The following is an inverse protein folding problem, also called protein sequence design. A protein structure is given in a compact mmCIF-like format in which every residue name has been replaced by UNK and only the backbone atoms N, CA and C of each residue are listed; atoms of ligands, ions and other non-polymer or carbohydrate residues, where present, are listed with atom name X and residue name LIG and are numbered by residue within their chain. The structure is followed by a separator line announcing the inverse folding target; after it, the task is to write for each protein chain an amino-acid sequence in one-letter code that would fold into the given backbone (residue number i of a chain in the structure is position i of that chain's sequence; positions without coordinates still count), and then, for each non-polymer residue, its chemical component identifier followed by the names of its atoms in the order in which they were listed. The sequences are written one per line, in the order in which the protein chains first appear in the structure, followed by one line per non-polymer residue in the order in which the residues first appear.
data_IF_901148537556
#
_entry.id   IF_901148537556
#
_cell.length_a   1.000
_cell.length_b   1.000
_cell.length_c   1.000
_cell.angle_alpha   90.00
_cell.angle_beta   90.00
_cell.angle_gamma   90.00
#
_symmetry.space_group_name_H-M   'P 1'
#
loop_
_entity.id
_entity.type
_entity.pdbx_description
1 polymer ?
#
# COMPACT_ATOMS: atom_id res chain seq x y z
N UNK A 1 -13.20 -6.25 -17.78
CA UNK A 1 -12.98 -4.60 -18.04
C UNK A 1 -12.42 -4.08 -16.20
N UNK A 2 -11.03 -3.79 -16.09
CA UNK A 2 -10.56 -3.38 -15.18
C UNK A 2 -11.70 -1.72 -14.75
N UNK A 3 -11.45 -1.48 -13.26
CA UNK A 3 -12.14 -0.53 -13.18
C UNK A 3 -11.39 1.09 -13.35
N UNK A 4 -12.15 2.10 -13.41
CA UNK A 4 -11.37 3.23 -13.90
C UNK A 4 -10.59 3.46 -13.05
N UNK A 5 -10.41 3.35 -11.88
CA UNK A 5 -9.77 3.71 -10.71
C UNK A 5 -8.23 2.72 -10.80
N UNK A 6 -8.71 1.12 -11.05
CA UNK A 6 -7.43 0.97 -11.53
C UNK A 6 -6.19 1.63 -13.17
N UNK A 7 -6.99 2.00 -14.10
CA UNK A 7 -6.58 2.40 -14.70
C UNK A 7 -6.12 3.67 -14.48
N UNK A 8 -6.53 4.55 -13.57
CA UNK A 8 -5.57 5.62 -13.24
C UNK A 8 -4.88 5.45 -12.53
N UNK A 9 -4.35 4.52 -11.29
CA UNK A 9 -3.41 3.87 -10.99
C UNK A 9 -2.49 3.67 -11.80
N UNK A 10 -2.32 3.00 -12.77
CA UNK A 10 -1.44 2.23 -13.79
C UNK A 10 -1.00 3.14 -15.01
N UNK A 11 -1.89 4.34 -14.91
CA UNK A 11 -1.48 5.44 -15.67
C UNK A 11 -0.26 6.14 -15.22
N UNK A 12 -0.78 6.28 -13.66
CA UNK A 12 0.60 7.36 -12.86
C UNK A 12 1.35 6.84 -12.82
N UNK A 13 1.73 5.43 -12.31
CA UNK A 13 2.92 4.20 -12.53
C UNK A 13 3.54 4.89 -13.85
N UNK A 14 2.61 4.76 -15.42
CA UNK A 14 3.37 4.75 -16.37
C UNK A 14 4.00 5.85 -16.23
N UNK A 15 3.49 7.10 -15.84
CA UNK A 15 3.72 8.81 -15.69
C UNK A 15 5.14 8.73 -15.22
N UNK A 16 5.06 8.07 -14.06
CA UNK A 16 6.71 8.16 -13.18
C UNK A 16 7.91 7.52 -13.77
N UNK A 17 7.12 6.38 -14.51
CA UNK A 17 8.55 5.61 -15.24
C UNK A 17 9.21 6.52 -16.34
N UNK A 18 8.51 7.50 -17.29
CA UNK A 18 8.67 8.36 -17.75
C UNK A 18 9.29 9.35 -17.30
N UNK A 19 8.77 10.10 -16.39
CA UNK A 19 9.54 11.07 -15.93
C UNK A 19 11.16 10.62 -15.19
N UNK A 20 10.92 9.72 -14.59
CA UNK A 20 11.83 9.10 -13.97
C UNK A 20 13.42 8.80 -15.18
N UNK A 21 12.78 7.92 -16.35
CA UNK A 21 13.86 7.89 -17.05
C UNK A 21 14.38 9.18 -17.82
N UNK A 22 13.48 10.33 -18.42
CA UNK A 22 13.84 11.41 -19.05
C UNK A 22 14.56 12.26 -17.87
N UNK A 23 14.83 11.96 -16.78
CA UNK A 23 15.32 12.61 -15.50
C UNK A 23 16.90 11.88 -15.21
N UNK A 24 17.14 10.68 -15.55
CA UNK A 24 17.89 10.05 -14.97
C UNK A 24 19.14 9.73 -15.81
N UNK A 25 18.18 10.16 -17.53
CA UNK A 25 18.98 9.69 -19.04
C UNK A 25 20.49 10.84 -19.33
N UNK A 26 19.94 12.04 -18.81
CA UNK A 26 20.70 13.12 -18.93
C UNK A 26 22.06 12.85 -17.85
N UNK A 27 22.38 12.19 -16.76
CA UNK A 27 22.94 11.88 -15.89
C UNK A 27 23.62 10.72 -16.63
N UNK A 28 23.28 9.09 -16.55
CA UNK A 28 24.03 8.14 -17.02
C UNK A 28 23.15 7.53 -18.13
N UNK A 29 23.39 5.82 -18.50
CA UNK A 29 22.66 5.07 -19.09
C UNK A 29 21.22 4.48 -17.92
N UNK A 30 20.13 4.55 -18.47
CA UNK A 30 19.04 4.42 -18.10
C UNK A 30 17.97 3.38 -18.81
N UNK A 31 17.34 2.16 -19.03
CA UNK A 31 16.53 1.10 -19.95
C UNK A 31 15.39 1.00 -19.13
N UNK A 32 13.72 0.77 -19.65
CA UNK A 32 12.70 0.68 -19.03
C UNK A 32 12.57 -1.26 -19.48
N UNK A 33 12.23 -2.28 -18.31
CA UNK A 33 11.86 -3.04 -18.82
C UNK A 33 10.00 -3.08 -19.81
N UNK A 34 10.45 -3.35 -20.65
CA UNK A 34 9.64 -2.69 -21.86
C UNK A 34 8.55 -4.58 -21.26
N UNK A 35 8.52 -5.28 -20.71
CA UNK A 35 7.54 -6.60 -20.61
C UNK A 35 6.98 -5.63 -19.35
N UNK A 36 7.32 -5.11 -18.32
CA UNK A 36 6.66 -5.04 -16.87
C UNK A 36 5.77 -3.85 -17.45
N UNK A 37 6.06 -3.31 -18.03
CA UNK A 37 4.86 -1.70 -18.26
C UNK A 37 3.65 -2.01 -19.49
N UNK A 38 3.82 -3.03 -19.89
CA UNK A 38 2.77 -3.50 -21.27
C UNK A 38 1.27 -2.48 -20.71
N UNK A 39 0.70 -3.13 -19.26
CA UNK A 39 -0.25 -2.85 -18.53
C UNK A 39 -0.55 -1.45 -18.25
N UNK A 40 0.06 -0.41 -17.80
CA UNK A 40 0.51 0.75 -17.35
C UNK A 40 0.44 1.17 -18.41
N UNK A 41 1.24 1.12 -19.76
CA UNK A 41 1.59 2.31 -21.19
C UNK A 41 -0.21 2.10 -21.95
N UNK A 42 -0.58 0.72 -21.68
CA UNK A 42 -2.17 0.76 -21.95
C UNK A 42 -3.46 1.39 -21.37
N UNK A 43 -3.04 1.77 -20.39
CA UNK A 43 -3.64 2.41 -18.75
C UNK A 43 -3.75 4.12 -19.68
N UNK A 44 -2.43 4.34 -19.55
CA UNK A 44 -2.15 5.55 -19.77
C UNK A 44 -2.82 6.22 -21.21
N UNK A 45 -2.55 5.10 -22.34
CA UNK A 45 -3.37 5.22 -23.86
C UNK A 45 -4.48 5.75 -23.73
N UNK A 46 -5.20 5.34 -22.85
CA UNK A 46 -6.72 5.73 -22.46
C UNK A 46 -7.12 6.83 -21.83
N UNK A 47 -5.97 7.72 -20.99
CA UNK A 47 -6.12 8.58 -20.65
C UNK A 47 -5.84 10.04 -21.25
N UNK A 48 -7.08 11.30 -20.63
CA UNK A 48 -7.20 12.20 -21.65
C UNK A 48 -5.67 13.30 -21.59
N UNK A 49 -5.30 14.24 -22.63
CA UNK A 49 -4.19 14.77 -22.78
C UNK A 49 -4.30 16.05 -21.39
N UNK A 50 -5.65 15.80 -20.89
CA UNK A 50 -5.56 16.94 -19.60
C UNK A 50 -5.39 15.92 -18.16
N UNK A 51 -5.27 14.49 -18.02
CA UNK A 51 -5.39 13.71 -17.49
C UNK A 51 -3.87 13.28 -16.89
N UNK A 52 -3.22 13.44 -18.53
CA UNK A 52 -2.00 12.86 -18.64
C UNK A 52 -1.22 13.94 -18.21
N UNK A 53 -1.64 15.17 -18.29
CA UNK A 53 -0.68 16.33 -17.91
C UNK A 53 -0.60 16.69 -16.57
N UNK A 54 -1.71 15.96 -15.91
CA UNK A 54 -2.01 16.03 -14.85
C UNK A 54 -0.90 15.02 -14.15
N UNK A 55 -0.67 13.80 -14.31
CA UNK A 55 -0.06 12.99 -13.77
C UNK A 55 1.40 12.77 -14.12
N UNK A 56 1.55 13.38 -15.13
CA UNK A 56 3.57 13.91 -15.41
C UNK A 56 4.06 14.68 -14.81
N UNK A 57 2.76 16.07 -14.32
CA UNK A 57 3.30 16.82 -13.05
C UNK A 57 3.08 16.51 -11.47
N UNK A 58 2.28 15.01 -11.19
CA UNK A 58 2.67 14.87 -10.17
C UNK A 58 3.52 13.88 -9.89
N UNK A 59 4.19 13.29 -10.93
CA UNK A 59 5.49 12.20 -11.37
C UNK A 59 6.88 13.22 -11.11
N UNK A 60 6.99 14.34 -11.80
CA UNK A 60 7.68 15.14 -11.61
C UNK A 60 8.30 15.99 -10.56
N UNK A 61 6.62 16.15 -9.87
CA UNK A 61 7.06 16.98 -8.24
C UNK A 61 8.07 16.22 -6.96
N UNK A 62 8.29 14.88 -7.34
CA UNK A 62 8.79 14.66 -6.26
C UNK A 62 10.15 13.80 -6.36
N UNK A 63 10.53 13.53 -7.70
CA UNK A 63 11.39 13.18 -8.15
C UNK A 63 13.33 13.55 -7.46
N UNK A 64 13.16 15.29 -7.86
CA UNK A 64 14.28 15.64 -6.69
C UNK A 64 14.09 15.06 -5.45
N UNK A 65 13.16 15.07 -4.61
CA UNK A 65 13.44 14.88 -3.09
C UNK A 65 13.88 13.31 -3.05
N UNK A 66 13.24 12.12 -4.48
CA UNK A 66 13.87 10.95 -4.51
C UNK A 66 15.12 11.15 -4.60
N UNK A 67 16.04 11.88 -5.42
CA UNK A 67 17.23 11.62 -5.72
C UNK A 67 17.99 12.09 -4.35
N UNK A 68 17.69 13.13 -3.63
CA UNK A 68 18.29 13.63 -2.71
C UNK A 68 17.80 12.80 -1.53
N UNK A 69 17.55 11.72 -1.52
CA UNK A 69 17.18 11.06 -0.32
C UNK A 69 18.53 9.61 -1.23
N UNK A 70 17.99 9.33 -2.37
CA UNK A 70 18.66 7.88 -2.65
C UNK A 70 19.94 8.19 -4.24
N UNK A 71 21.44 8.68 -3.50
CA UNK A 71 22.28 8.91 -4.29
C UNK A 71 22.37 8.09 -5.41
N UNK A 72 22.06 6.68 -5.42
CA UNK A 72 22.83 5.58 -6.08
C UNK A 72 21.88 5.79 -7.43
N UNK A 73 20.62 6.03 -7.42
CA UNK A 73 20.01 6.62 -8.98
C UNK A 73 20.97 7.22 -9.35
N UNK A 74 21.52 8.79 -9.31
CA UNK A 74 21.91 8.85 -10.25
C UNK A 74 23.82 8.92 -9.83
N UNK A 75 24.40 8.22 -8.88
CA UNK A 75 26.19 7.93 -9.25
C UNK A 75 26.40 6.54 -10.76
N UNK A 76 27.47 7.04 -11.18
CA UNK A 76 27.43 5.96 -12.83
C UNK A 76 29.01 5.82 -12.10
N UNK A 77 29.46 4.65 -12.46
CA UNK A 77 30.57 3.77 -12.22
C UNK A 77 30.95 3.57 -14.00
N UNK A 78 30.62 4.57 -14.99
CA UNK A 78 30.72 4.17 -15.97
C UNK A 78 29.50 3.57 -17.22
N UNK A 79 29.78 3.37 -18.32
CA UNK A 79 28.82 3.09 -19.49
C UNK A 79 28.30 1.83 -19.37
N UNK A 80 28.10 0.73 -18.48
CA UNK A 80 27.99 -0.41 -18.25
C UNK A 80 27.16 -0.32 -16.67
N UNK A 81 26.67 0.57 -15.94
CA UNK A 81 26.31 0.54 -15.07
C UNK A 81 25.07 1.19 -15.23
N UNK A 82 24.01 0.69 -15.73
CA UNK A 82 22.82 1.33 -16.16
C UNK A 82 21.74 0.91 -14.82
N UNK A 83 21.07 1.62 -15.02
CA UNK A 83 19.79 1.67 -13.87
C UNK A 83 18.56 0.59 -14.83
N UNK A 84 17.71 0.13 -14.43
CA UNK A 84 16.82 -0.71 -15.12
C UNK A 84 15.37 0.09 -14.06
N UNK A 85 14.58 0.30 -15.03
CA UNK A 85 13.26 0.88 -14.30
C UNK A 85 11.68 -0.53 -14.70
N UNK A 86 11.89 -0.73 -13.76
CA UNK A 86 10.32 -1.70 -14.12
C UNK A 86 8.74 -1.75 -12.99
N UNK A 87 8.32 -2.04 -13.59
CA UNK A 87 6.52 -2.34 -12.63
C UNK A 87 6.31 -3.72 -12.52
N UNK A 88 6.41 -3.54 -11.05
CA UNK A 88 6.13 -5.20 -10.14
C UNK A 88 4.73 -5.47 -10.77
N UNK A 89 4.50 -6.74 -11.39
CA UNK A 89 2.95 -7.33 -11.28
C UNK A 89 2.41 -7.60 -9.94
N UNK A 90 1.32 -7.47 -9.96
CA UNK A 90 -0.07 -7.59 -9.23
C UNK A 90 0.20 -9.05 -7.86
N UNK A 91 0.63 -9.96 -8.86
CA UNK A 91 1.28 -11.13 -7.83
C UNK A 91 2.23 -10.63 -6.82
N UNK A 92 3.32 -9.80 -7.00
CA UNK A 92 4.02 -9.92 -6.12
C UNK A 92 4.01 -9.50 -4.69
N UNK A 93 2.74 -8.12 -4.76
CA UNK A 93 2.19 -8.42 -3.62
C UNK A 93 1.58 -9.18 -2.66
N UNK A 94 1.19 -10.55 -3.22
CA UNK A 94 0.80 -11.94 -2.74
C UNK A 94 2.23 -12.17 -2.01
N UNK A 95 3.10 -12.26 -2.20
CA UNK A 95 4.49 -12.42 -2.16
C UNK A 95 4.84 -11.48 -1.23
N UNK A 96 4.38 -10.66 -0.68
CA UNK A 96 5.01 -9.24 0.07
C UNK A 96 5.51 -8.56 -0.46
N UNK A 97 5.80 -8.16 -1.49
CA UNK A 97 6.32 -7.32 -2.07
C UNK A 97 5.36 -6.08 -2.58
N UNK A 98 4.80 -5.17 -1.84
CA UNK A 98 4.20 -4.07 -2.43
C UNK A 98 4.69 -2.50 -2.78
N UNK A 99 5.84 -2.75 -3.49
CA UNK A 99 6.33 -1.97 -4.10
C UNK A 99 5.94 -2.13 -5.68
N UNK A 100 5.37 -1.09 -6.56
CA UNK A 100 4.58 -0.82 -7.51
C UNK A 100 5.84 -0.58 -8.79
N UNK A 101 6.52 0.30 -8.42
CA UNK A 101 7.72 0.26 -9.25
C UNK A 101 8.97 -0.08 -8.44
N UNK A 102 10.28 -0.27 -9.77
CA UNK A 102 11.19 -0.76 -8.78
C UNK A 102 12.41 -0.10 -9.96
N UNK A 103 13.47 0.76 -8.94
CA UNK A 103 14.32 1.31 -9.80
C UNK A 103 15.66 0.35 -9.14
N UNK A 104 16.06 -0.47 -10.39
CA UNK A 104 17.57 -1.51 -9.83
C UNK A 104 18.56 -1.18 -10.79
N UNK A 105 19.66 -1.37 -10.17
CA UNK A 105 21.28 -0.60 -10.11
C UNK A 105 22.05 -2.05 -9.84
N UNK A 106 22.34 -2.72 -10.88
CA UNK A 106 22.80 -4.35 -11.24
C UNK A 106 23.84 -4.38 -10.57
N UNK A 107 24.97 -3.81 -10.64
CA UNK A 107 26.62 -3.35 -10.82
C UNK A 107 26.98 -3.51 -9.44
N UNK A 108 26.24 -2.79 -8.40
CA UNK A 108 26.55 -2.55 -7.46
C UNK A 108 25.46 -3.83 -6.37
N UNK A 109 24.34 -4.31 -6.59
CA UNK A 109 23.25 -5.30 -6.00
C UNK A 109 22.42 -4.66 -5.77
N UNK A 110 21.97 -3.39 -5.82
CA UNK A 110 20.93 -2.25 -5.52
C UNK A 110 20.05 -2.15 -5.97
N UNK A 111 18.58 -2.20 -5.09
CA UNK A 111 17.44 -1.78 -5.59
C UNK A 111 16.46 -0.96 -4.75
N UNK A 112 15.76 -0.17 -5.39
CA UNK A 112 14.60 0.80 -4.29
C UNK A 112 13.20 0.29 -5.04
N UNK A 113 12.27 0.99 -4.14
CA UNK A 113 10.75 0.76 -5.11
C UNK A 113 10.27 1.58 -4.15
N UNK A 114 9.09 1.92 -5.12
CA UNK A 114 8.30 2.94 -4.99
C UNK A 114 6.72 2.60 -5.01
N UNK A 115 6.28 2.78 -4.37
CA UNK A 115 4.54 2.82 -3.97
C UNK A 115 3.85 3.75 -4.35
N UNK A 116 3.00 3.38 -5.50
CA UNK A 116 2.35 4.57 -6.11
C UNK A 116 0.69 4.54 -5.80
N UNK A 117 -0.18 5.86 -5.20
CA UNK A 117 -1.12 6.16 -5.26
C UNK A 117 -1.58 7.12 -5.89
N UNK A 118 -2.68 7.18 -6.56
CA UNK A 118 -3.66 7.93 -6.93
C UNK A 118 -5.24 8.49 -6.15
N UNK A 119 -4.96 9.68 -5.16
CA UNK A 119 -6.14 10.00 -4.41
C UNK A 119 -6.54 8.96 -3.71
N UNK A 120 -5.91 8.20 -3.31
CA UNK A 120 -5.98 6.98 -2.43
C UNK A 120 -4.70 6.67 -1.47
N UNK A 121 -5.11 6.87 0.19
CA UNK A 121 -4.21 5.98 1.38
C UNK A 121 -4.43 4.99 1.88
N UNK A 122 -4.48 4.28 1.06
CA UNK A 122 -4.79 2.67 1.55
C UNK A 122 -3.51 1.91 2.62
N UNK A 123 -3.24 1.30 2.59
CA UNK A 123 -2.31 0.62 3.36
C UNK A 123 -2.05 -0.67 2.18
N UNK A 124 -3.23 -1.31 2.44
CA UNK A 124 -3.77 -2.44 2.00
C UNK A 124 -5.07 -2.67 2.07
N UNK A 125 -5.51 -3.60 0.86
CA UNK A 125 -7.01 -4.34 0.54
C UNK A 125 -6.75 -5.33 1.22
N UNK A 126 -7.42 -5.82 1.95
CA UNK A 126 -7.37 -7.47 2.60
C UNK A 126 -8.72 -7.42 2.67
N UNK A 127 -8.91 -9.15 2.37
CA UNK A 127 -10.12 -9.89 2.28
C UNK A 127 -10.88 -10.40 3.19
N UNK A 128 -12.23 -10.64 3.81
CA UNK A 128 -12.60 -11.38 4.91
C UNK A 128 -13.78 -11.99 4.31
N UNK A 129 -13.85 -13.67 4.60
CA UNK A 129 -14.80 -14.27 4.14
C UNK A 129 -14.73 -15.59 5.51
N UNK A 130 -15.92 -16.29 4.70
CA UNK A 130 -15.92 -17.64 5.78
C UNK A 130 -14.29 -18.80 5.55
N UNK A 131 -13.60 -18.28 4.58
CA UNK A 131 -12.22 -19.49 4.97
C UNK A 131 -10.77 -18.54 4.96
N UNK A 132 -10.92 -17.21 4.88
CA UNK A 132 -9.53 -16.69 4.92
C UNK A 132 -9.62 -16.48 6.16
N UNK A 133 -8.53 -17.22 6.67
CA UNK A 133 -7.62 -17.02 8.17
C UNK A 133 -6.81 -15.67 8.11
N UNK A 134 -7.61 -14.61 8.45
CA UNK A 134 -6.96 -13.38 8.39
C UNK A 134 -5.70 -13.13 9.27
N UNK A 135 -6.22 -14.01 10.92
CA UNK A 135 -4.62 -14.13 11.85
C UNK A 135 -3.87 -14.90 11.41
N UNK A 136 -3.88 -16.04 11.31
CA UNK A 136 -2.76 -16.81 9.89
C UNK A 136 -2.10 -16.34 8.77
N UNK A 137 -3.15 -15.31 8.11
CA UNK A 137 -2.20 -14.36 7.06
C UNK A 137 -1.42 -13.38 7.04
N UNK A 138 -1.88 -12.74 8.24
CA UNK A 138 -1.62 -11.17 8.62
C UNK A 138 -0.41 -11.49 9.34
N UNK A 139 -0.32 -12.44 10.65
CA UNK A 139 0.58 -12.42 11.71
C UNK A 139 1.39 -13.55 12.05
N UNK A 140 0.10 -14.62 11.51
CA UNK A 140 1.38 -16.03 11.56
C UNK A 140 0.51 -17.10 12.79
N UNK A 141 -0.81 -16.55 13.22
CA UNK A 141 -1.63 -16.86 14.33
C UNK A 141 -2.84 -16.71 13.83
N UNK A 142 -3.03 -18.49 13.81
CA UNK A 142 -4.26 -18.85 13.62
C UNK A 142 -5.52 -17.95 14.27
N UNK A 143 -7.16 -18.06 13.48
CA UNK A 143 -8.13 -17.42 14.15
C UNK A 143 -8.81 -18.58 14.96
N UNK A 144 -9.13 -18.23 16.32
CA UNK A 144 -9.85 -19.18 16.92
C UNK A 144 -11.17 -19.50 16.50
N UNK A 145 -11.59 -20.99 17.47
CA UNK A 145 -12.94 -21.57 16.72
C UNK A 145 -14.35 -20.26 17.65
N UNK A 146 -13.67 -19.86 18.02
CA UNK A 146 -14.56 -18.71 18.67
C UNK A 146 -15.31 -17.46 17.86
N UNK A 147 -14.01 -17.02 16.91
CA UNK A 147 -13.99 -16.42 15.57
C UNK A 147 -14.73 -16.65 14.60
N UNK A 148 -14.55 -18.06 14.17
CA UNK A 148 -15.14 -18.96 12.89
C UNK A 148 -16.58 -19.12 13.74
N UNK A 149 -16.82 -19.32 14.56
CA UNK A 149 -18.57 -19.50 15.37
C UNK A 149 -19.41 -18.28 14.93
N UNK A 150 -18.78 -16.98 15.17
CA UNK A 150 -19.36 -15.60 14.27
C UNK A 150 -19.31 -15.60 12.86
N UNK A 151 -18.25 -15.56 12.50
CA UNK A 151 -18.08 -15.54 10.88
C UNK A 151 -18.38 -16.57 10.02
N UNK A 152 -18.39 -17.95 9.89
CA UNK A 152 -19.10 -18.54 9.27
C UNK A 152 -20.54 -18.59 8.73
N UNK A 153 -21.71 -18.54 10.29
CA UNK A 153 -22.53 -17.81 9.35
C UNK A 153 -23.27 -16.94 8.79
N UNK A 154 -22.06 -15.65 8.76
CA UNK A 154 -22.88 -14.83 8.66
C UNK A 154 -22.08 -14.94 6.75
N UNK A 155 -21.25 -15.23 6.60
CA UNK A 155 -20.76 -15.55 5.35
C UNK A 155 -21.53 -16.52 4.28
N UNK A 156 -22.15 -17.81 5.15
CA UNK A 156 -23.02 -18.32 4.74
C UNK A 156 -23.84 -17.63 4.28
N UNK A 157 -24.78 -16.90 4.77
CA UNK A 157 -26.04 -15.88 4.53
C UNK A 157 -25.48 -15.32 3.33
N UNK A 158 -24.23 -14.59 3.40
CA UNK A 158 -23.65 -13.78 2.21
C UNK A 158 -23.75 -14.30 0.94
N UNK A 159 -23.45 -15.69 0.67
CA UNK A 159 -22.74 -16.56 -0.25
C UNK A 159 -24.65 -16.71 -0.74
N UNK A 160 -25.65 -17.38 -0.15
CA UNK A 160 -26.97 -17.70 -0.53
C UNK A 160 -27.25 -15.77 -1.13
N UNK A 161 -27.48 -14.63 -0.62
CA UNK A 161 -27.87 -13.80 -0.77
C UNK A 161 -26.68 -13.23 -2.34
N UNK A 162 -25.62 -13.66 -2.48
CA UNK A 162 -25.20 -13.67 -3.83
C UNK A 162 -25.79 -14.28 -5.23
N UNK A 163 -26.19 -15.59 -4.62
CA UNK A 163 -27.11 -16.25 -5.63
C UNK A 163 -28.52 -15.62 -5.92
N UNK A 164 -29.03 -15.39 -4.78
CA UNK A 164 -30.31 -14.68 -5.47
C UNK A 164 -30.00 -13.37 -5.92
N UNK A 165 -28.49 -12.37 -6.53
CA UNK A 165 -28.35 -11.76 -6.94
C UNK A 165 -29.12 -10.10 -5.93
N UNK A 166 -29.07 -10.13 -4.85
CA UNK A 166 -29.31 -9.38 -3.93
C UNK A 166 -28.49 -8.34 -4.06
N UNK A 167 -29.13 -6.94 -4.42
CA UNK A 167 -27.96 -5.91 -4.29
C UNK A 167 -27.70 -5.21 -3.07
N UNK A 168 -26.84 -4.65 -2.79
CA UNK A 168 -26.03 -4.28 -1.55
C UNK A 168 -26.74 -3.42 -0.95
N UNK A 169 -27.16 -2.18 -1.70
CA UNK A 169 -28.10 -1.62 -1.11
C UNK A 169 -29.05 -1.68 -0.44
N UNK A 170 -30.29 -2.65 -1.22
CA UNK A 170 -30.90 -3.54 -0.60
C UNK A 170 -31.11 -4.20 0.77
N UNK A 171 -29.87 -4.81 1.45
CA UNK A 171 -29.67 -5.01 2.55
C UNK A 171 -29.97 -3.84 3.78
N UNK A 172 -31.06 -3.97 4.36
CA UNK A 172 -31.48 -2.88 5.16
C UNK A 172 -30.64 -2.98 6.46
N UNK A 173 -30.40 -4.06 7.03
CA UNK A 173 -30.05 -4.74 8.25
C UNK A 173 -28.37 -4.48 8.12
N UNK A 174 -27.73 -4.70 6.67
CA UNK A 174 -26.53 -4.84 7.10
C UNK A 174 -25.63 -4.13 8.13
N UNK A 175 -25.72 -3.11 8.56
CA UNK A 175 -25.18 -2.92 9.26
C UNK A 175 -24.53 -3.69 11.45
N UNK A 176 -25.86 -4.18 11.23
CA UNK A 176 -26.18 -4.69 12.85
C UNK A 176 -25.49 -6.22 12.34
N UNK A 177 -26.35 -6.58 11.32
CA UNK A 177 -26.37 -8.20 11.01
C UNK A 177 -24.82 -8.58 10.20
N UNK A 178 -24.10 -7.87 9.76
CA UNK A 178 -22.93 -7.79 8.53
C UNK A 178 -21.74 -7.15 9.53
N UNK A 179 -21.67 -5.91 9.42
CA UNK A 179 -20.66 -4.99 9.75
C UNK A 179 -20.38 -5.12 11.23
N UNK A 180 -21.25 -4.77 12.08
CA UNK A 180 -20.81 -4.79 13.47
C UNK A 180 -20.75 -6.33 14.03
N UNK A 181 -20.64 -7.28 13.80
CA UNK A 181 -20.57 -8.72 14.47
C UNK A 181 -19.19 -9.30 13.91
N UNK A 182 -19.25 -8.88 12.55
CA UNK A 182 -17.57 -8.91 11.88
C UNK A 182 -16.43 -7.97 12.39
N UNK A 183 -16.30 -7.00 12.56
CA UNK A 183 -15.91 -6.15 13.58
C UNK A 183 -15.21 -6.44 14.23
N UNK A 184 -16.46 -7.18 15.60
CA UNK A 184 -16.58 -7.32 16.77
C UNK A 184 -16.07 -8.65 16.98
N UNK A 185 -16.18 -9.44 16.31
CA UNK A 185 -14.99 -10.90 16.27
C UNK A 185 -13.70 -10.41 16.01
N UNK A 186 -13.08 -9.51 14.99
CA UNK A 186 -11.86 -8.95 14.35
C UNK A 186 -11.28 -8.12 15.67
N UNK A 187 -11.92 -7.46 16.25
CA UNK A 187 -11.12 -6.82 17.79
C UNK A 187 -11.05 -7.57 18.88
N UNK A 188 -12.13 -8.67 18.87
CA UNK A 188 -12.07 -10.10 20.36
C UNK A 188 -11.07 -10.64 19.37
N UNK A 189 -10.46 -11.15 18.36
CA UNK A 189 -9.92 -12.27 18.02
C UNK A 189 -8.51 -11.71 18.01
N UNK A 190 -7.94 -10.55 17.60
CA UNK A 190 -6.67 -9.41 17.96
C UNK A 190 -6.37 -9.44 19.11
N UNK A 191 -6.99 -9.25 19.93
CA UNK A 191 -7.36 -8.77 21.08
C UNK A 191 -6.65 -10.13 21.69
N UNK A 192 -7.06 -11.54 21.74
CA UNK A 192 -6.93 -12.43 22.18
C UNK A 192 -5.55 -13.23 21.64
N UNK A 193 -5.33 -13.05 20.32
CA UNK A 193 -3.70 -13.38 19.76
C UNK A 193 -2.77 -12.59 20.22
N UNK A 194 -2.86 -11.08 20.40
CA UNK A 194 -1.95 -10.23 21.09
C UNK A 194 -1.62 -10.71 22.57
N UNK A 195 -2.83 -10.89 23.51
CA UNK A 195 -2.72 -11.87 24.54
C UNK A 195 -1.92 -13.00 24.74
N UNK A 196 -1.56 -14.05 23.80
CA UNK A 196 -1.36 -15.04 23.41
C UNK A 196 0.01 -15.22 23.00
N UNK A 197 0.24 -13.93 22.32
CA UNK A 197 1.64 -13.55 21.05
C UNK A 197 2.00 -12.09 20.93
N UNK A 198 2.91 -11.80 21.84
CA UNK A 198 3.10 -10.44 22.00
C UNK A 198 3.92 -9.77 20.43
N UNK A 199 3.97 -10.94 19.57
CA UNK A 199 4.98 -10.37 18.19
C UNK A 199 4.20 -9.62 17.30
N UNK A 200 2.43 -9.78 17.41
CA UNK A 200 1.14 -10.18 16.59
C UNK A 200 1.46 -7.99 16.04
N UNK A 201 2.03 -7.20 17.20
CA UNK A 201 1.64 -5.67 16.53
C UNK A 201 2.77 -5.59 15.40
N UNK A 202 3.82 -6.02 15.38
CA UNK A 202 4.74 -6.01 14.44
C UNK A 202 5.13 -6.71 13.32
N UNK A 203 4.20 -8.04 13.30
CA UNK A 203 3.94 -8.70 12.42
C UNK A 203 2.70 -8.39 11.16
N UNK A 204 1.95 -7.64 12.42
CA UNK A 204 0.78 -6.88 11.51
C UNK A 204 1.30 -5.77 10.53
N UNK A 205 2.09 -5.00 11.15
CA UNK A 205 3.08 -3.71 10.57
C UNK A 205 3.46 -4.43 8.95
N UNK A 206 4.62 -5.23 9.54
CA UNK A 206 5.37 -6.00 8.76
C UNK A 206 4.52 -6.60 7.37
N UNK A 207 3.26 -7.35 7.86
CA UNK A 207 2.39 -7.71 6.77
C UNK A 207 1.57 -6.57 5.72
N UNK A 208 1.44 -5.27 6.70
CA UNK A 208 0.92 -4.76 5.74
C UNK A 208 1.59 -3.97 4.98
N UNK A 209 3.23 -3.50 5.34
CA UNK A 209 4.16 -3.01 4.77
C UNK A 209 4.92 -4.07 3.74
N UNK A 210 4.56 -4.90 3.71
CA UNK A 210 5.63 -5.87 2.92
C UNK A 210 6.87 -6.54 3.11
N UNK A 211 7.80 -6.89 2.71
CA UNK A 211 9.33 -7.67 2.71
C UNK A 211 10.53 -6.60 2.85
N UNK A 212 9.80 -5.46 1.98
CA UNK A 212 10.92 -4.60 1.79
C UNK A 212 11.09 -3.28 2.05
N UNK A 213 11.66 -2.23 1.99
CA UNK A 213 11.41 -0.92 2.12
C UNK A 213 11.28 -0.10 1.61
N UNK A 214 10.35 1.19 1.02
CA UNK A 214 10.29 1.64 0.23
C UNK A 214 9.81 3.32 0.22
N UNK A 215 9.56 3.63 -0.63
CA UNK A 215 9.09 5.09 -0.78
C UNK A 215 7.51 4.73 -1.37
N UNK A 216 6.37 5.42 -0.20
CA UNK A 216 5.35 5.79 -0.78
C UNK A 216 4.81 6.64 -1.29
N UNK A 217 4.15 7.00 -2.55
CA UNK A 217 3.93 8.28 -3.88
C UNK A 217 2.76 8.47 -3.68
N UNK A 218 2.07 9.29 -3.06
CA UNK A 218 0.63 9.87 -3.17
C UNK A 218 0.36 11.11 -3.97
N UNK A 219 -0.22 11.01 -5.31
CA UNK A 219 -0.59 11.95 -6.21
C UNK A 219 -2.10 12.60 -5.20
N UNK A 220 -2.38 14.09 -5.14
CA UNK A 220 -3.35 14.05 -4.50
C UNK A 220 -3.99 15.95 -5.51
N UNK A 221 -4.73 15.17 -6.48
CA UNK A 221 -5.52 16.04 -7.02
C UNK A 221 -5.85 17.48 -6.47
N UNK A 222 -6.86 17.24 -5.86
CA UNK A 222 -7.30 18.64 -5.11
C UNK A 222 -6.29 19.41 -4.01
N UNK A 223 -5.08 19.41 -4.29
CA UNK A 223 -4.21 19.91 -3.43
C UNK A 223 -2.75 20.27 -4.22
N UNK A 224 -2.77 19.55 -5.58
CA UNK A 224 -1.77 19.65 -6.28
C UNK A 224 -0.69 19.01 -5.62
N UNK A 225 -0.40 18.71 -5.11
CA UNK A 225 0.74 17.77 -4.06
C UNK A 225 1.23 15.97 -4.90
N UNK A 226 2.32 15.70 -4.66
CA UNK A 226 2.45 14.22 -4.36
C UNK A 226 3.12 14.65 -2.84
N UNK A 227 2.90 13.57 -2.37
CA UNK A 227 3.16 13.15 -0.79
C UNK A 227 3.66 12.26 -1.14
N UNK A 228 5.37 12.35 -0.31
CA UNK A 228 6.28 11.35 -0.48
C UNK A 228 6.71 11.04 0.98
N UNK A 229 6.42 9.49 1.25
CA UNK A 229 6.70 9.12 2.59
C UNK A 229 7.97 7.72 2.62
N UNK A 230 8.77 8.34 3.58
CA UNK A 230 9.69 7.16 3.40
C UNK A 230 9.46 5.83 4.47
N UNK A 231 9.18 4.54 3.86
CA UNK A 231 8.98 3.42 4.90
C UNK A 231 10.66 2.74 4.86
N UNK A 232 11.05 3.15 5.87
CA UNK A 232 12.29 2.32 5.65
C UNK A 232 12.33 1.74 7.59
N UNK A 233 12.29 0.44 7.14
CA UNK A 233 12.27 -0.26 8.22
C UNK A 233 13.39 -1.24 8.74
N UNK A 234 14.10 -1.60 7.35
CA UNK A 234 14.79 -2.57 7.43
C UNK A 234 16.14 -2.17 7.49
N UNK A 235 16.48 -0.60 6.78
CA UNK A 235 17.76 0.22 6.58
C UNK A 235 17.91 -0.07 5.14
N UNK A 236 16.93 -0.31 4.17
CA UNK A 236 17.65 -0.65 2.93
C UNK A 236 17.52 0.66 2.14
N UNK A 237 16.78 1.78 2.95
CA UNK A 237 16.64 2.91 2.18
C UNK A 237 17.89 3.81 2.69
N UNK A 238 18.26 5.01 1.64
CA UNK A 238 19.42 6.11 1.75
C UNK A 238 20.38 5.63 2.00
N UNK A 239 20.81 4.98 1.06
CA UNK A 239 22.16 4.12 0.96
C UNK A 239 23.12 5.46 0.31
N UNK A 240 24.12 5.87 0.66
CA UNK A 240 25.26 6.31 -0.01
C UNK A 240 26.31 6.00 -0.92
N UNK A 241 25.97 6.64 -1.60
CA UNK A 241 27.45 5.91 -2.83
C UNK A 241 28.98 6.08 -2.72
N UNK A 242 29.87 5.78 -3.34
CA UNK A 242 31.28 6.03 -2.94
C UNK A 242 31.33 7.66 -3.21
N UNK A 243 31.00 8.31 -3.82
CA UNK A 243 31.50 9.77 -4.56
C UNK A 243 29.95 10.12 -4.13
N UNK A 244 28.96 10.17 -3.44
CA UNK A 244 27.87 11.13 -3.59
C UNK A 244 27.03 10.61 -2.23
N UNK A 245 26.77 11.24 -1.61
CA UNK A 245 25.64 11.06 -0.19
C UNK A 245 24.52 11.59 -0.11
N UNK A 246 23.39 11.16 0.86
CA UNK A 246 22.41 11.55 0.71
C UNK A 246 22.28 12.82 1.28
N UNK A 247 21.63 13.97 0.28
CA UNK A 247 21.48 15.42 1.28
C UNK A 247 20.13 15.23 1.76
N UNK A 248 18.96 14.14 1.66
CA UNK A 248 18.10 14.27 2.67
C UNK A 248 18.05 13.00 3.62
N UNK A 249 18.25 13.03 4.90
CA UNK A 249 18.39 12.03 5.77
C UNK A 249 16.77 11.29 5.64
N UNK A 250 17.32 10.36 5.75
CA UNK A 250 15.84 9.17 5.66
C UNK A 250 16.27 8.19 7.14
N UNK A 251 15.59 8.13 8.57
CA UNK A 251 15.84 7.25 9.58
C UNK A 251 15.29 6.16 9.55
N UNK A 252 15.99 5.24 9.87
CA UNK A 252 15.01 3.85 10.00
C UNK A 252 14.13 4.07 11.09
N UNK A 253 12.73 3.42 10.92
CA UNK A 253 11.55 3.67 11.38
C UNK A 253 11.43 2.36 12.36
N UNK A 254 11.09 1.97 14.24
CA UNK A 254 10.90 1.44 14.77
C UNK A 254 9.72 0.74 14.51
N UNK A 255 9.26 -1.41 13.88
CA UNK A 255 7.91 -1.87 14.40
C UNK A 255 7.45 -1.61 15.61
N UNK A 256 6.03 -1.47 16.00
CA UNK A 256 5.52 -1.67 17.22
C UNK A 256 5.49 -2.83 17.94
N UNK A 257 5.49 -3.17 19.41
CA UNK A 257 5.65 -4.03 20.18
C UNK A 257 4.72 -4.17 21.14
N UNK A 258 3.67 -3.06 20.74
CA UNK A 258 2.49 -2.76 22.15
C UNK A 258 1.25 -2.63 21.00
N UNK A 259 0.07 -3.46 21.14
CA UNK A 259 -1.02 -2.52 21.29
C UNK A 259 -1.61 -1.80 22.27
N UNK A 260 -1.77 -0.23 22.32
CA UNK A 260 -2.29 0.54 23.57
C UNK A 260 -3.63 0.35 23.35
N UNK A 261 -4.57 0.24 22.12
CA UNK A 261 -6.09 0.67 22.39
C UNK A 261 -6.42 -0.33 20.95
N UNK A 262 -7.27 -1.36 20.56
CA UNK A 262 -8.10 -1.56 19.64
C UNK A 262 -9.64 -1.82 19.79
N UNK A 263 -10.50 -0.83 19.08
CA UNK A 263 -11.66 -0.71 19.54
C UNK A 263 -12.41 -0.24 18.04
N UNK A 264 -13.63 -0.01 18.17
CA UNK A 264 -14.78 0.73 17.37
C UNK A 264 -14.37 1.77 17.20
N UNK A 265 -13.98 2.35 15.73
CA UNK A 265 -14.28 3.88 15.90
C UNK A 265 -15.55 4.33 16.43
N UNK A 266 -15.32 5.89 16.98
CA UNK A 266 -16.74 6.45 17.55
C UNK A 266 -17.89 6.38 16.52
N UNK A 267 -18.83 6.34 16.98
CA UNK A 267 -20.28 6.20 15.86
C UNK A 267 -20.03 5.46 14.65
N UNK A 268 -19.19 4.62 14.55
CA UNK A 268 -19.19 3.63 13.54
C UNK A 268 -19.80 2.17 14.10
N UNK A 269 -20.37 0.90 13.27
CA UNK A 269 -20.40 -0.10 13.27
C UNK A 269 -19.58 -0.62 12.39
N UNK A 270 -18.75 0.08 11.05
CA UNK A 270 -18.08 -1.05 9.96
C UNK A 270 -16.57 -0.55 10.33
N UNK A 271 -16.22 0.09 11.46
CA UNK A 271 -14.88 0.60 11.36
C UNK A 271 -13.97 0.63 12.66
N UNK A 272 -13.20 -0.34 12.80
CA UNK A 272 -12.12 -0.32 14.14
C UNK A 272 -10.74 0.83 14.12
N UNK A 273 -10.45 1.17 14.90
CA UNK A 273 -9.12 1.55 15.09
C UNK A 273 -8.21 1.19 16.30
N UNK A 274 -7.22 0.81 15.64
CA UNK A 274 -6.14 0.70 16.74
C UNK A 274 -4.51 1.52 16.19
N UNK A 275 -4.86 1.53 17.49
CA UNK A 275 -3.34 2.32 18.37
C UNK A 275 -2.40 1.73 18.72
N UNK A 276 -0.95 2.05 18.30
CA UNK A 276 -0.10 0.94 18.79
C UNK A 276 0.85 1.74 19.31
N UNK A 277 1.99 1.33 19.79
CA UNK A 277 3.20 2.30 20.34
C UNK A 277 4.16 2.24 19.78
N UNK A 278 5.02 3.38 19.85
CA UNK A 278 5.82 4.31 18.74
C UNK A 278 5.16 4.59 17.32
N UNK A 279 4.40 4.96 18.09
CA UNK A 279 3.51 6.22 16.69
C UNK A 279 2.60 5.72 15.71
N UNK A 280 2.20 4.69 15.62
CA UNK A 280 1.52 3.58 14.72
C UNK A 280 0.48 3.42 15.00
N UNK A 281 -0.82 4.33 13.81
CA UNK A 281 -2.04 3.81 14.33
C UNK A 281 -2.90 3.43 12.55
N UNK A 282 -3.70 2.93 13.07
CA UNK A 282 -4.75 2.31 11.66
C UNK A 282 -5.79 2.46 11.66
N UNK A 283 -6.33 2.87 11.09
CA UNK A 283 -8.49 2.37 10.89
C UNK A 283 -8.24 0.98 10.28
N UNK A 284 -9.45 0.33 10.16
CA UNK A 284 -9.92 -1.18 9.30
C UNK A 284 -11.23 -0.24 9.16
N UNK A 285 -11.65 -0.34 7.75
CA UNK A 285 -12.91 -0.07 7.57
C UNK A 285 -13.80 -1.28 6.50
N UNK A 286 -14.47 -2.25 6.85
CA UNK A 286 -15.20 -2.97 6.32
C UNK A 286 -15.63 -2.34 5.86
N UNK A 287 -16.38 -3.53 3.64
CA UNK A 287 -17.08 -2.58 2.99
C UNK A 287 -17.68 -3.83 2.22
N UNK A 288 -18.66 -3.78 1.58
CA UNK A 288 -18.62 -4.68 0.21
C UNK A 288 -17.82 -4.21 -1.35
N UNK A 289 -17.72 -4.93 -1.49
CA UNK A 289 -16.49 -3.99 -3.24
C UNK A 289 -17.52 -3.83 -4.43
N UNK A 290 -18.56 -4.71 -4.17
CA UNK A 290 -19.65 -4.64 -5.49
C UNK A 290 -20.94 -3.88 -5.16
N UNK A 291 -21.78 -3.81 -6.41
CA UNK A 291 -23.47 -3.26 -6.06
C UNK A 291 -24.04 -4.10 -5.74
N UNK A 292 -23.64 -5.39 -5.92
CA UNK A 292 -24.32 -7.02 -5.45
C UNK A 292 -23.31 -7.42 -4.13
N UNK A 293 -23.95 -8.25 -3.52
CA UNK A 293 -23.86 -8.77 -2.46
C UNK A 293 -22.77 -10.08 -3.02
N UNK A 294 -21.29 -9.46 -1.93
CA UNK A 294 -20.56 -10.26 -2.39
C UNK A 294 -20.40 -11.59 -1.09
N UNK A 295 -19.86 -12.76 -0.88
CA UNK A 295 -19.28 -13.77 0.21
C UNK A 295 -18.13 -13.37 0.73
N UNK A 296 -17.47 -12.47 0.44
CA UNK A 296 -15.93 -11.75 0.81
C UNK A 296 -16.39 -10.55 0.71
N UNK A 297 -16.00 -9.64 2.32
CA UNK A 297 -15.88 -8.46 2.36
C UNK A 297 -14.72 -7.57 2.13
N UNK A 298 -14.17 -6.35 1.77
CA UNK A 298 -12.86 -5.86 2.08
C UNK A 298 -12.58 -4.84 3.47
N UNK A 299 -11.72 -5.01 3.83
CA UNK A 299 -10.97 -4.56 4.94
C UNK A 299 -10.17 -3.47 4.21
N UNK A 300 -10.62 -1.79 3.90
CA UNK A 300 -9.83 -0.54 3.49
C UNK A 300 -8.94 -0.58 4.91
N UNK A 301 -7.79 -0.52 4.63
CA UNK A 301 -6.85 -0.31 6.09
C UNK A 301 -6.06 1.01 5.47
N UNK A 302 -6.27 1.99 6.83
CA UNK A 302 -5.43 3.19 6.28
C UNK A 302 -4.87 3.69 7.60
N UNK A 303 -3.40 4.01 7.51
CA UNK A 303 -2.69 4.61 8.45
C UNK A 303 -3.42 5.90 9.00
N UNK A 304 -3.40 6.07 10.66
CA UNK A 304 -4.31 7.55 10.90
C UNK A 304 -2.94 7.96 11.26
N UNK A 305 -2.09 7.48 11.63
CA UNK A 305 -0.56 7.98 12.09
C UNK A 305 0.52 6.81 11.81
N UNK A 306 1.62 7.37 11.91
CA UNK A 306 2.94 6.83 11.32
C UNK A 306 3.97 7.38 12.56
N UNK A 307 5.08 6.48 12.90
CA UNK A 307 6.45 7.13 13.45
C UNK A 307 6.85 8.78 12.74
N UNK A 308 7.33 9.25 13.63
CA UNK A 308 7.95 10.23 13.34
C UNK A 308 9.07 10.55 12.64
N UNK A 309 9.83 9.31 12.21
CA UNK A 309 10.86 9.36 11.66
C UNK A 309 10.12 8.50 10.26
N UNK A 310 9.22 8.27 10.02
CA UNK A 310 8.79 8.23 8.80
C UNK A 310 8.91 9.56 8.01
N UNK A 311 9.67 9.59 7.35
CA UNK A 311 9.43 11.16 6.71
C UNK A 311 8.53 11.26 5.81
N UNK A 312 7.65 12.61 5.79
CA UNK A 312 7.01 12.87 4.89
C UNK A 312 6.92 14.47 4.42
N UNK A 313 7.02 14.48 3.38
CA UNK A 313 7.52 15.38 2.49
C UNK A 313 6.25 15.62 0.85
N UNK A 314 5.90 16.80 1.17
CA UNK A 314 4.73 17.76 0.13
C UNK A 314 4.88 18.18 -0.96
N UNK A 315 5.37 17.54 -1.61
CA UNK A 315 6.22 18.09 -2.81
C UNK A 315 4.85 18.98 -3.95
N UNK A 316 5.15 20.19 -4.21
CA UNK A 316 4.08 20.76 -4.89
C UNK A 316 4.08 20.55 -6.36
N UNK A 317 3.26 20.58 -7.62
CA UNK A 317 3.27 20.52 -8.46
C UNK A 317 3.28 21.78 -9.15
N UNK A 318 4.41 21.89 -10.25
CA UNK A 318 4.51 22.84 -11.12
C UNK A 318 3.76 23.13 -12.32
#
# INVERSE_FOLDING_TARGET
MSSRSNDQGRAFEYACIIELKDRIEDVRPVVIDEESIIAAHRAWETQSETEKNMYLRAADAFIDTLFSAEPLILECDGNDDIIVLSINKDSDAEFGDVRDIVITRKSVRWDIGLSMKHNHFAAKHSRLSGTIDFGKKWYGHPCDDSYWNVIKPIFTRLKSLKEDKVAWHDMTDKEDSVYFPIVDAFIKEMNRAYTANSTIPSRLISYLLGIRDFYKVVAIDKKQITEFQSFNLRGELNKDGKNTKATLLIPKADLPTEIISLRFKPNSKSTAELYLNNGWSLSFRIHNASTIVEPSLKFDIQFLGVPANIITINCRWK
#
